data_IF_212545142636
#
_entry.id   IF_212545142636
#
_cell.length_a   1.000
_cell.length_b   1.000
_cell.length_c   1.000
_cell.angle_alpha   90.00
_cell.angle_beta   90.00
_cell.angle_gamma   90.00
#
_symmetry.space_group_name_H-M   'P 1'
#
loop_
_entity.id
_entity.type
_entity.pdbx_description
1 polymer ?
#
# COMPACT_ATOMS: atom_id res chain seq x y z
N UNK A 1 -4.56 10.60 6.73
CA UNK A 1 -5.81 10.42 6.48
C UNK A 1 -6.43 9.13 5.47
N UNK A 2 -6.59 8.62 5.71
CA UNK A 2 -7.22 7.11 5.03
C UNK A 2 -8.90 6.95 5.14
N UNK A 3 -8.82 6.96 3.46
CA UNK A 3 -10.19 6.92 3.01
C UNK A 3 -10.38 5.61 2.45
N UNK A 4 -12.13 5.21 2.43
CA UNK A 4 -12.20 3.99 2.30
C UNK A 4 -13.31 3.77 2.05
N UNK A 5 -13.72 3.54 0.49
CA UNK A 5 -14.76 3.87 -0.48
C UNK A 5 -15.68 2.69 -0.56
N UNK A 6 -16.72 2.25 -0.34
CA UNK A 6 -17.49 1.30 -0.91
C UNK A 6 -18.68 1.30 -1.84
N UNK A 7 -18.66 0.52 -2.80
CA UNK A 7 -19.41 0.53 -4.37
C UNK A 7 -20.68 -0.31 -4.11
N UNK A 8 -21.40 -0.12 -4.60
CA UNK A 8 -22.82 -1.66 -4.68
C UNK A 8 -22.81 -2.26 -5.63
N UNK A 9 -21.45 -1.62 -6.29
CA UNK A 9 -21.34 -3.26 -7.72
C UNK A 9 -20.36 -3.93 -6.89
N UNK A 10 -19.97 -3.79 -5.32
CA UNK A 10 -18.51 -4.39 -5.13
C UNK A 10 -16.75 -4.16 -5.49
N UNK A 11 -17.09 -3.05 -5.72
CA UNK A 11 -16.03 -2.13 -5.20
C UNK A 11 -15.37 -1.68 -4.29
N UNK A 12 -14.24 -1.74 -3.60
CA UNK A 12 -13.98 -1.21 -2.60
C UNK A 12 -12.25 -0.64 -2.61
N UNK A 13 -12.58 0.95 -2.44
CA UNK A 13 -10.99 1.49 -2.69
C UNK A 13 -10.59 2.18 -1.18
N UNK A 14 -9.20 1.95 -0.79
CA UNK A 14 -8.25 2.52 -0.13
C UNK A 14 -7.42 3.85 -0.36
N UNK A 15 -7.64 4.89 -0.26
CA UNK A 15 -7.12 6.05 -0.70
C UNK A 15 -6.16 6.64 0.68
N UNK A 16 -5.13 6.68 0.78
CA UNK A 16 -3.67 7.11 1.48
C UNK A 16 -3.35 8.56 1.31
N UNK A 17 -4.10 9.28 1.80
CA UNK A 17 -3.63 11.47 1.49
C UNK A 17 -2.55 11.13 2.39
N UNK A 18 -1.89 10.35 3.17
CA UNK A 18 -0.29 10.39 4.09
C UNK A 18 0.16 8.87 4.46
N UNK A 19 0.56 8.68 2.93
CA UNK A 19 1.94 7.49 2.75
C UNK A 19 3.27 8.55 3.15
N UNK A 20 3.30 9.62 3.26
CA UNK A 20 4.23 10.44 3.68
C UNK A 20 4.12 11.38 5.30
N UNK A 21 5.30 10.86 5.87
CA UNK A 21 5.69 11.95 7.06
C UNK A 21 6.96 12.40 6.79
N UNK A 22 6.79 13.85 7.60
CA UNK A 22 7.96 14.49 8.34
C UNK A 22 9.03 13.58 9.34
N UNK A 23 10.10 13.77 8.59
CA UNK A 23 11.25 13.38 10.21
C UNK A 23 11.13 14.68 11.04
N UNK A 24 11.11 13.91 12.46
CA UNK A 24 11.49 15.20 13.33
C UNK A 24 12.90 15.23 13.05
N UNK A 25 13.64 15.91 12.46
CA UNK A 25 15.09 16.17 12.10
C UNK A 25 14.81 17.62 13.54
N UNK A 26 16.06 18.10 13.82
CA UNK A 26 16.74 18.97 14.73
C UNK A 26 16.62 20.13 14.01
N UNK A 27 16.81 19.95 12.08
CA UNK A 27 16.16 20.36 11.68
C UNK A 27 15.38 21.91 10.94
N UNK A 28 15.32 22.88 10.31
CA UNK A 28 14.43 24.32 10.35
C UNK A 28 13.02 23.21 10.13
N UNK A 29 11.82 24.13 10.28
CA UNK A 29 10.73 23.45 9.60
C UNK A 29 10.34 22.80 8.06
N UNK A 30 11.34 23.65 7.16
CA UNK A 30 11.16 24.04 6.16
C UNK A 30 12.46 22.76 5.63
N UNK A 31 13.02 22.62 6.30
CA UNK A 31 14.03 20.98 5.76
C UNK A 31 13.21 19.60 6.58
N UNK A 32 12.09 19.97 6.96
CA UNK A 32 11.45 18.76 7.46
C UNK A 32 11.37 17.51 6.05
N UNK A 33 12.25 16.66 5.53
CA UNK A 33 11.84 15.67 4.75
C UNK A 33 11.19 15.30 4.92
N UNK A 34 9.80 14.92 3.39
CA UNK A 34 8.68 14.16 3.59
C UNK A 34 9.40 12.57 3.41
N UNK A 35 9.27 11.43 3.66
CA UNK A 35 9.44 10.27 3.38
C UNK A 35 8.37 9.25 3.41
N UNK A 36 8.75 8.06 2.47
CA UNK A 36 6.98 7.30 2.29
C UNK A 36 7.23 6.28 3.02
N UNK A 37 6.27 6.28 3.70
CA UNK A 37 5.99 4.69 4.81
C UNK A 37 5.61 3.64 4.57
N UNK A 38 6.50 2.92 3.23
CA UNK A 38 6.13 1.48 2.43
C UNK A 38 5.69 0.43 3.29
N UNK A 39 6.10 0.21 4.43
CA UNK A 39 5.36 -0.91 5.47
C UNK A 39 4.01 -0.46 5.87
N UNK A 40 3.53 1.24 6.02
CA UNK A 40 2.07 1.47 6.27
C UNK A 40 1.39 1.14 5.41
N UNK A 41 2.08 1.02 3.79
CA UNK A 41 1.28 1.22 2.64
C UNK A 41 0.59 -0.21 2.95
N UNK A 42 1.69 -1.53 2.87
CA UNK A 42 1.80 -2.73 3.04
C UNK A 42 0.71 -3.16 3.82
N UNK A 43 1.06 -2.97 5.42
CA UNK A 43 0.14 -3.42 6.76
C UNK A 43 -1.46 -2.67 5.75
N UNK A 44 -1.64 -1.49 5.47
CA UNK A 44 -2.58 -1.09 5.08
C UNK A 44 -3.92 -1.55 3.99
N UNK A 45 -3.39 -2.01 3.34
CA UNK A 45 -3.41 -2.98 1.86
C UNK A 45 -4.06 -4.28 2.56
N UNK A 46 -3.01 -4.95 3.41
CA UNK A 46 -3.83 -6.00 3.92
C UNK A 46 -4.66 -6.07 4.62
N UNK A 47 -5.05 -4.86 5.93
CA UNK A 47 -5.96 -5.03 6.28
C UNK A 47 -7.27 -4.73 5.21
N UNK A 48 -6.97 -3.83 4.28
CA UNK A 48 -8.46 -3.75 3.34
C UNK A 48 -9.07 -5.15 2.79
N UNK A 49 -7.80 -5.94 2.68
CA UNK A 49 -8.43 -7.09 1.85
C UNK A 49 -8.31 -7.88 2.88
N UNK A 50 -8.25 -7.91 4.30
CA UNK A 50 -8.83 -8.97 5.49
C UNK A 50 -10.47 -8.31 5.71
N UNK A 51 -10.65 -6.55 5.35
CA UNK A 51 -11.91 -6.73 5.93
C UNK A 51 -13.05 -6.55 4.56
N UNK A 52 -12.43 -7.09 3.45
CA UNK A 52 -13.35 -7.44 2.57
C UNK A 52 -13.85 -9.09 2.55
N UNK A 53 -12.59 -9.77 2.98
CA UNK A 53 -12.93 -11.46 2.92
C UNK A 53 -13.92 -11.12 4.26
N UNK A 54 -13.67 -10.47 5.62
CA UNK A 54 -14.55 -10.79 6.29
C UNK A 54 -16.45 -10.33 6.33
N UNK A 55 -16.49 -9.06 5.46
CA UNK A 55 -17.32 -8.54 4.83
C UNK A 55 -17.81 -9.58 3.89
N UNK A 56 -17.71 -10.26 2.82
CA UNK A 56 -17.78 -11.07 2.02
C UNK A 56 -18.28 -12.70 2.64
N UNK A 57 -17.79 -12.92 3.38
CA UNK A 57 -18.37 -14.29 4.95
C UNK A 57 -19.72 -13.56 5.96
N UNK A 58 -19.37 -12.35 5.61
CA UNK A 58 -21.01 -12.22 6.88
C UNK A 58 -21.99 -12.33 6.06
N UNK A 59 -21.68 -11.46 4.97
CA UNK A 59 -22.90 -11.21 3.67
C UNK A 59 -23.52 -12.03 3.06
N UNK A 60 -22.51 -13.21 2.91
CA UNK A 60 -22.65 -14.24 2.01
C UNK A 60 -22.15 -13.95 0.64
N UNK A 61 -21.20 -12.91 -0.04
CA UNK A 61 -20.94 -12.17 -1.30
C UNK A 61 -19.38 -13.24 -1.47
N UNK A 62 -20.42 -13.99 -2.58
CA UNK A 62 -19.26 -15.01 -3.40
C UNK A 62 -18.74 -14.25 -5.03
N UNK A 63 -18.88 -12.94 -5.01
CA UNK A 63 -18.41 -12.50 -6.04
C UNK A 63 -17.36 -11.74 -6.25
N UNK A 64 -16.83 -11.39 -7.29
CA UNK A 64 -15.31 -11.32 -8.05
C UNK A 64 -15.81 -9.47 -7.43
N UNK A 65 -14.55 -9.24 -6.08
CA UNK A 65 -14.19 -7.91 -5.51
C UNK A 65 -13.24 -6.78 -6.84
N UNK A 66 -13.64 -5.27 -6.88
CA UNK A 66 -12.97 -4.56 -7.36
C UNK A 66 -12.03 -3.97 -6.66
N UNK A 67 -10.75 -4.17 -6.19
CA UNK A 67 -9.53 -3.82 -5.23
C UNK A 67 -8.64 -2.49 -5.87
N UNK A 68 -8.77 -1.30 -5.15
CA UNK A 68 -7.55 -0.48 -5.49
C UNK A 68 -7.00 0.20 -4.26
N UNK A 69 -5.67 0.79 -4.56
CA UNK A 69 -4.83 1.44 -3.76
C UNK A 69 -4.69 2.34 -4.58
N UNK A 70 -4.26 3.86 -3.75
CA UNK A 70 -3.71 5.14 -4.53
C UNK A 70 -2.90 5.98 -3.30
N UNK A 71 -1.85 6.51 -4.01
CA UNK A 71 -1.46 7.85 -3.23
C UNK A 71 -0.92 8.84 -3.98
N UNK A 72 -0.37 10.43 -3.54
CA UNK A 72 -0.65 11.27 -4.53
C UNK A 72 0.48 12.25 -3.61
N UNK A 73 1.15 12.68 -4.00
CA UNK A 73 2.03 13.79 -3.61
C UNK A 73 3.63 13.24 -3.92
N UNK A 74 4.16 11.57 -4.20
CA UNK A 74 4.83 11.07 -4.33
C UNK A 74 6.10 12.16 -5.11
N UNK A 75 6.13 12.69 -5.49
CA UNK A 75 7.32 12.93 -6.13
C UNK A 75 8.21 13.74 -5.52
N UNK A 76 9.67 12.98 -6.10
CA UNK A 76 11.22 13.49 -5.13
C UNK A 76 10.85 12.82 -3.74
N UNK A 77 9.90 12.46 -3.24
CA UNK A 77 9.84 11.61 -1.64
C UNK A 77 10.67 10.17 -1.90
N UNK A 78 11.39 9.77 -0.96
CA UNK A 78 12.06 8.80 -0.61
C UNK A 78 11.92 7.75 -0.02
N UNK A 79 11.87 6.63 0.24
CA UNK A 79 11.59 5.32 1.24
C UNK A 79 11.69 6.24 2.49
N UNK A 80 10.99 6.00 3.79
CA UNK A 80 11.63 5.51 4.92
C UNK A 80 12.22 4.67 5.50
N UNK A 81 13.98 4.61 6.26
CA UNK A 81 14.79 3.73 6.28
C UNK A 81 15.26 3.52 7.65
N UNK A 82 14.69 3.05 9.21
CA UNK A 82 15.39 3.01 10.29
C UNK A 82 16.82 2.88 10.23
N UNK A 83 17.83 1.91 9.46
CA UNK A 83 18.90 1.71 8.89
C UNK A 83 19.53 2.61 7.80
N UNK A 84 19.76 4.00 7.97
CA UNK A 84 21.25 3.95 7.45
C UNK A 84 22.03 5.02 7.32
N UNK A 85 23.17 4.80 7.50
CA UNK A 85 24.01 6.15 7.53
C UNK A 85 24.13 6.63 5.95
N UNK A 86 23.31 5.91 5.55
CA UNK A 86 23.56 6.44 3.53
C UNK A 86 22.44 5.70 3.06
N UNK A 87 21.50 6.99 3.40
CA UNK A 87 20.10 7.27 2.34
C UNK A 87 19.75 6.44 1.29
N UNK A 88 19.15 5.47 0.86
CA UNK A 88 18.82 5.15 -0.94
C UNK A 88 18.36 6.23 -1.49
N UNK A 89 19.20 6.77 -2.59
CA UNK A 89 18.87 7.81 -3.05
C UNK A 89 17.74 7.38 -4.37
N UNK A 90 16.96 6.20 -4.02
CA UNK A 90 15.87 6.39 -5.08
C UNK A 90 14.73 6.74 -4.97
N UNK A 91 13.80 8.34 -5.33
CA UNK A 91 13.22 8.75 -5.00
C UNK A 91 11.77 8.29 -5.94
N UNK A 92 10.87 8.61 -5.71
CA UNK A 92 10.03 7.92 -6.61
C UNK A 92 9.56 9.41 -7.94
N UNK A 93 9.77 9.05 -8.96
CA UNK A 93 9.29 10.25 -10.05
C UNK A 93 8.52 10.62 -10.33
N UNK A 94 6.95 9.40 -10.20
CA UNK A 94 6.04 10.23 -10.41
C UNK A 94 4.90 11.28 -8.92
N UNK A 95 4.24 11.93 -9.27
CA UNK A 95 3.55 12.31 -8.58
C UNK A 95 2.30 11.71 -8.03
N UNK A 96 1.85 10.34 -8.25
CA UNK A 96 0.78 9.60 -7.99
C UNK A 96 1.30 8.44 -8.40
N UNK A 97 0.15 7.12 -7.56
CA UNK A 97 0.37 6.12 -7.65
C UNK A 97 -1.00 5.47 -7.60
N UNK A 98 -1.41 4.75 -8.47
CA UNK A 98 -2.77 3.96 -8.69
C UNK A 98 -2.72 3.14 -8.86
N UNK A 99 -2.98 1.87 -8.54
CA UNK A 99 -3.30 0.55 -8.72
C UNK A 99 -4.73 -0.10 -8.43
N UNK A 100 -5.42 -0.96 -9.60
CA UNK A 100 -6.07 -1.93 -9.01
C UNK A 100 -6.48 -3.14 -9.29
N UNK A 101 -6.99 -3.79 -8.88
CA UNK A 101 -7.18 -5.52 -9.75
C UNK A 101 -8.42 -5.65 -9.29
N UNK A 102 -9.24 -6.93 -9.93
CA UNK A 102 -10.05 -7.85 -9.55
C UNK A 102 -9.35 -9.41 -8.44
N UNK A 103 -10.47 -9.80 -7.74
CA UNK A 103 -9.68 -10.93 -7.07
C UNK A 103 -11.09 -11.50 -6.35
N UNK A 104 -11.24 -12.42 -5.83
CA UNK A 104 -12.51 -13.79 -5.48
C UNK A 104 -12.25 -13.69 -3.63
N UNK A 105 -13.18 -14.43 -3.49
CA UNK A 105 -13.13 -14.39 -2.07
C UNK A 105 -12.24 -15.51 -1.69
N UNK A 106 -12.03 -16.56 -2.85
CA UNK A 106 -10.66 -17.78 -2.56
C UNK A 106 -9.63 -16.99 -2.74
N UNK A 107 -9.43 -16.42 -3.48
CA UNK A 107 -8.50 -15.88 -3.87
C UNK A 107 -7.80 -14.95 -2.55
N UNK A 108 -8.82 -14.37 -2.17
CA UNK A 108 -8.68 -13.42 -0.83
C UNK A 108 -8.25 -14.20 0.92
N UNK A 109 -8.77 -15.43 0.53
CA UNK A 109 -8.54 -16.46 1.41
C UNK A 109 -7.12 -17.03 1.18
N UNK A 110 -7.03 -18.08 0.19
CA UNK A 110 -6.03 -18.77 0.17
C UNK A 110 -4.66 -18.21 -0.26
N UNK A 111 -4.49 -16.97 -1.27
CA UNK A 111 -3.53 -16.35 -1.84
C UNK A 111 -3.50 -14.52 -1.68
N UNK A 112 -4.09 -13.53 -0.79
CA UNK A 112 -4.19 -12.35 -0.38
C UNK A 112 -2.97 -11.81 -0.78
N UNK A 113 -1.35 -12.32 -0.39
CA UNK A 113 -0.36 -12.17 -0.82
C UNK A 113 -0.26 -11.73 -2.80
N UNK A 114 -1.14 -12.42 -3.55
CA UNK A 114 -0.64 -12.17 -4.68
C UNK A 114 -1.56 -11.24 -4.92
N UNK A 115 -2.63 -10.69 -4.41
CA UNK A 115 -3.84 -9.18 -4.92
C UNK A 115 -2.48 -8.58 -3.80
N UNK A 116 -1.99 -8.47 -3.15
CA UNK A 116 -0.96 -7.58 -2.56
C UNK A 116 0.30 -7.37 -3.41
N UNK A 117 0.70 -8.20 -3.77
CA UNK A 117 1.58 -7.82 -4.79
C UNK A 117 1.04 -7.16 -5.97
N UNK A 118 -0.30 -7.74 -6.76
CA UNK A 118 -0.60 -6.51 -8.00
C UNK A 118 -1.04 -5.33 -7.59
N UNK A 119 -1.07 -4.67 -6.40
CA UNK A 119 -1.74 -3.80 -5.97
C UNK A 119 -0.19 -2.53 -5.01
N UNK A 120 0.95 -3.59 -4.75
CA UNK A 120 2.18 -2.59 -4.30
C UNK A 120 3.42 -3.00 -5.21
N UNK A 121 3.32 -4.40 -5.97
CA UNK A 121 4.55 -4.85 -6.83
C UNK A 121 4.99 -3.80 -7.38
N UNK A 122 4.28 -2.90 -8.29
CA UNK A 122 4.93 -2.07 -8.92
C UNK A 122 5.98 -0.69 -7.56
N UNK A 123 4.99 -0.32 -6.92
CA UNK A 123 5.41 1.13 -5.87
C UNK A 123 6.91 0.13 -4.92
N UNK A 124 6.79 -0.92 -4.44
CA UNK A 124 7.82 -1.32 -3.36
C UNK A 124 8.92 -1.35 -4.74
N UNK A 125 8.91 -2.06 -6.11
CA UNK A 125 10.08 -2.07 -6.62
C UNK A 125 10.55 -0.72 -6.82
N UNK A 126 10.01 -0.18 -7.43
CA UNK A 126 10.46 2.02 -7.76
C UNK A 126 10.56 2.16 -6.49
N UNK A 127 10.49 1.83 -5.10
CA UNK A 127 11.14 2.50 -4.23
C UNK A 127 12.59 1.24 -3.11
N UNK A 128 12.75 0.17 -4.30
CA UNK A 128 13.38 -0.80 -4.02
C UNK A 128 13.60 -1.19 -2.46
N UNK A 129 12.12 -1.92 -2.32
CA UNK A 129 11.67 -2.13 -0.73
C UNK A 129 10.99 -3.46 -1.86
N UNK A 130 10.79 -3.97 -2.15
CA UNK A 130 10.28 -5.31 -2.43
C UNK A 130 10.58 -6.43 -1.97
N UNK A 131 11.79 -6.68 -1.43
CA UNK A 131 12.30 -7.89 -0.95
C UNK A 131 12.41 -7.32 0.49
N UNK A 132 11.63 -6.76 1.46
CA UNK A 132 11.73 -6.40 2.82
C UNK A 132 10.16 -7.01 3.11
N UNK A 133 9.23 -7.31 1.70
CA UNK A 133 7.97 -7.33 2.27
C UNK A 133 7.33 -9.20 2.06
N UNK A 134 8.44 -10.26 2.18
CA UNK A 134 8.46 -11.59 0.95
C UNK A 134 6.57 -11.93 1.81
N UNK A 135 6.52 -12.29 2.73
CA UNK A 135 5.02 -12.11 3.57
C UNK A 135 4.42 -11.73 2.92
N UNK A 136 4.31 -10.26 3.06
CA UNK A 136 2.91 -9.73 2.50
C UNK A 136 3.09 -9.81 0.93
N UNK A 137 4.02 -10.55 0.36
CA UNK A 137 3.48 -10.70 -1.49
C UNK A 137 3.57 -12.02 -1.81
N UNK A 138 4.04 -13.22 -0.71
CA UNK A 138 4.15 -14.47 -1.35
C UNK A 138 3.18 -15.37 -0.15
N UNK A 139 2.28 -15.06 1.05
CA UNK A 139 1.85 -15.42 1.79
C UNK A 139 3.22 -16.49 2.59
N UNK A 140 4.22 -16.92 1.94
CA UNK A 140 4.91 -17.53 2.36
C UNK A 140 6.24 -16.99 3.45
N UNK A 141 6.11 -17.32 4.54
CA UNK A 141 6.79 -16.88 5.81
C UNK A 141 6.50 -17.36 6.94
#
# INVERSE_FOLDING_TARGET
>A
MIEVQLFEDGGLRLFMTRLSGGLKSHASEDEKEQVLFDAGAVILTRHMLELTRLISDDVGYHGNWAVAVGANRLRGRRRFSERSHWPSNHRYSADTYEESTGTTLAELRDAPGTVTRRLLGPLLRSLDSEELFPKALTDEG
#
